data_IF_905616094029
#
_entry.id   IF_905616094029
#
_cell.length_a   1.000
_cell.length_b   1.000
_cell.length_c   1.000
_cell.angle_alpha   90.00
_cell.angle_beta   90.00
_cell.angle_gamma   90.00
#
_symmetry.space_group_name_H-M   'P 1'
#
loop_
_entity.id
_entity.type
_entity.pdbx_description
1 polymer ?
#
# COMPACT_ATOMS: atom_id res chain seq x y z
N UNK A 1 -13.27 -34.59 -18.34
CA UNK A 1 -14.25 -33.83 -18.11
C UNK A 1 -13.99 -33.06 -17.13
N UNK A 2 -13.48 -31.23 -17.03
CA UNK A 2 -12.89 -30.48 -16.43
C UNK A 2 -13.93 -30.31 -14.81
N UNK A 3 -13.81 -30.68 -13.87
CA UNK A 3 -14.35 -30.08 -12.90
C UNK A 3 -14.95 -28.88 -12.63
N UNK A 4 -15.58 -28.25 -12.49
CA UNK A 4 -15.84 -27.18 -11.95
C UNK A 4 -16.29 -26.54 -10.50
N UNK A 5 -15.00 -25.96 -9.78
CA UNK A 5 -15.25 -25.60 -8.61
C UNK A 5 -16.04 -25.05 -8.42
N UNK A 6 -17.05 -25.36 -7.11
CA UNK A 6 -17.64 -24.58 -6.54
C UNK A 6 -17.19 -24.11 -5.88
N UNK A 7 -18.21 -22.46 -5.15
CA UNK A 7 -17.37 -22.03 -3.92
C UNK A 7 -18.04 -22.31 -2.93
N UNK A 8 -16.86 -22.42 -1.90
CA UNK A 8 -17.39 -23.23 -1.17
C UNK A 8 -17.92 -22.64 0.47
N UNK A 9 -17.83 -21.20 -0.34
CA UNK A 9 -19.14 -20.37 0.91
C UNK A 9 -20.35 -20.22 -0.02
N UNK A 10 -20.90 -19.73 -0.57
CA UNK A 10 -22.11 -20.11 -1.58
C UNK A 10 -22.58 -21.01 -2.57
N UNK A 11 -21.87 -22.11 -2.42
CA UNK A 11 -22.30 -22.61 -3.82
C UNK A 11 -22.33 -22.65 -4.94
N UNK A 12 -21.93 -21.19 -5.82
CA UNK A 12 -22.44 -20.84 -7.43
C UNK A 12 -20.47 -21.24 -8.15
N UNK A 13 -20.89 -21.52 -8.91
CA UNK A 13 -20.19 -21.94 -10.20
C UNK A 13 -19.13 -20.85 -10.19
N UNK A 14 -18.02 -21.86 -10.24
CA UNK A 14 -16.57 -20.62 -10.52
C UNK A 14 -16.07 -20.85 -12.04
N UNK A 15 -15.59 -19.60 -12.78
CA UNK A 15 -15.07 -19.83 -14.03
C UNK A 15 -13.40 -20.76 -13.73
N UNK A 16 -12.96 -21.33 -14.78
CA UNK A 16 -11.68 -21.72 -14.62
C UNK A 16 -10.84 -20.18 -14.12
N UNK A 17 -10.11 -20.86 -13.32
CA UNK A 17 -9.34 -19.82 -12.84
C UNK A 17 -9.90 -18.55 -11.97
N UNK A 18 -10.79 -18.62 -11.51
CA UNK A 18 -11.19 -17.34 -10.55
C UNK A 18 -10.89 -17.56 -9.42
N UNK A 19 -10.15 -15.79 -8.89
CA UNK A 19 -9.45 -15.60 -8.09
C UNK A 19 -10.44 -15.38 -6.69
N UNK A 20 -11.42 -15.33 -7.47
CA UNK A 20 -12.54 -14.47 -6.60
C UNK A 20 -14.14 -15.43 -7.02
N UNK A 21 -14.82 -15.46 -6.21
CA UNK A 21 -16.50 -15.86 -6.61
C UNK A 21 -17.02 -14.55 -6.62
N UNK A 22 -17.72 -14.44 -8.32
CA UNK A 22 -18.18 -13.18 -8.39
C UNK A 22 -19.62 -13.17 -7.86
N UNK A 23 -20.56 -14.20 -7.03
CA UNK A 23 -21.70 -14.17 -6.64
C UNK A 23 -21.26 -13.59 -4.90
N UNK A 24 -20.49 -14.35 -4.10
CA UNK A 24 -19.95 -13.89 -2.78
C UNK A 24 -19.05 -12.94 -2.41
N UNK A 25 -18.24 -12.39 -3.69
CA UNK A 25 -16.75 -12.24 -3.19
C UNK A 25 -15.50 -12.75 -2.31
N UNK A 26 -16.06 -14.35 -2.04
CA UNK A 26 -15.30 -15.08 -1.38
C UNK A 26 -14.03 -15.15 -2.45
N UNK A 27 -12.65 -15.18 -1.94
CA UNK A 27 -11.26 -15.74 -2.32
C UNK A 27 -11.58 -17.48 -3.19
N UNK A 28 -11.03 -17.84 -3.63
CA UNK A 28 -11.37 -18.72 -3.95
C UNK A 28 -9.51 -20.20 -4.45
N UNK A 29 -8.64 -19.26 -4.75
CA UNK A 29 -7.55 -19.72 -5.07
C UNK A 29 -6.75 -20.25 -3.23
N UNK A 30 -6.62 -21.34 -3.29
CA UNK A 30 -5.61 -21.71 -2.52
C UNK A 30 -4.10 -21.82 -3.40
N UNK A 31 -3.79 -20.51 -4.00
CA UNK A 31 -2.15 -20.78 -4.52
C UNK A 31 -1.46 -20.44 -3.64
N UNK A 32 -0.30 -21.06 -2.89
CA UNK A 32 0.76 -20.62 -1.87
C UNK A 32 1.18 -19.52 -1.94
N UNK A 33 1.43 -18.54 -3.06
CA UNK A 33 2.04 -17.76 -3.55
C UNK A 33 0.95 -16.59 -2.67
N UNK A 34 -0.66 -16.20 -2.40
CA UNK A 34 -1.62 -15.25 -1.83
C UNK A 34 -1.16 -15.81 -0.33
N UNK A 35 -0.87 -16.55 0.54
CA UNK A 35 -0.95 -16.37 2.03
C UNK A 35 -0.44 -15.73 2.31
N UNK A 36 0.79 -15.30 2.12
CA UNK A 36 1.27 -14.61 3.34
C UNK A 36 0.61 -13.24 3.38
N UNK A 37 -0.27 -12.99 2.41
CA UNK A 37 -0.95 -11.53 3.01
C UNK A 37 -2.43 -12.11 3.72
N UNK A 38 -2.84 -13.26 3.99
CA UNK A 38 -3.90 -13.25 4.79
C UNK A 38 -3.63 -14.00 6.00
N UNK A 39 -3.20 -14.80 5.87
CA UNK A 39 -2.52 -15.19 7.75
C UNK A 39 -2.07 -14.38 8.14
N UNK A 40 -3.24 -13.21 8.89
CA UNK A 40 -3.24 -12.81 9.89
C UNK A 40 -1.88 -12.89 10.85
N UNK A 41 -1.16 -13.46 10.39
CA UNK A 41 0.62 -13.09 10.58
C UNK A 41 0.28 -11.59 11.02
N UNK A 42 -0.12 -11.20 12.22
CA UNK A 42 0.31 -9.56 12.70
C UNK A 42 1.93 -9.84 12.40
N UNK A 43 2.64 -9.61 11.47
CA UNK A 43 4.23 -9.40 11.76
C UNK A 43 4.55 -7.98 12.39
N UNK A 44 4.65 -8.36 13.84
CA UNK A 44 4.97 -7.40 14.55
C UNK A 44 6.42 -6.79 14.56
N UNK A 45 7.28 -6.96 13.03
CA UNK A 45 8.37 -6.44 12.74
C UNK A 45 7.60 -5.31 12.04
N UNK A 46 8.55 -3.97 12.46
CA UNK A 46 8.46 -2.49 11.66
C UNK A 46 8.89 -3.24 10.20
N UNK A 47 8.00 -2.31 9.38
CA UNK A 47 8.84 -1.98 7.88
C UNK A 47 10.59 -1.43 7.86
N UNK A 48 10.84 -1.83 7.62
CA UNK A 48 12.75 -1.36 7.48
C UNK A 48 12.81 -1.33 5.82
N UNK A 49 13.20 0.00 5.21
CA UNK A 49 12.90 0.78 4.16
C UNK A 49 14.75 1.05 4.31
N UNK A 50 15.54 0.53 3.52
CA UNK A 50 17.18 1.44 3.24
C UNK A 50 17.54 1.79 4.72
N UNK A 51 17.38 0.38 5.86
CA UNK A 51 17.81 0.41 6.87
C UNK A 51 17.15 2.00 7.56
N UNK A 52 16.40 2.26 7.66
CA UNK A 52 15.18 2.88 8.29
C UNK A 52 14.20 2.19 8.86
N UNK A 53 13.75 2.06 9.99
CA UNK A 53 12.19 1.63 10.68
C UNK A 53 11.20 2.48 10.49
N UNK A 54 10.32 2.27 9.76
CA UNK A 54 9.06 3.06 9.58
C UNK A 54 7.60 2.26 10.38
N UNK A 55 7.02 3.19 11.02
CA UNK A 55 5.93 2.46 11.69
C UNK A 55 4.78 3.64 11.72
N UNK A 56 3.37 3.42 11.70
CA UNK A 56 2.20 4.64 12.00
C UNK A 56 2.32 4.56 13.71
N UNK A 57 2.76 4.06 14.56
CA UNK A 57 3.01 4.10 15.85
C UNK A 57 3.56 4.89 16.84
N UNK A 58 3.13 5.29 17.76
CA UNK A 58 4.57 6.56 18.10
C UNK A 58 5.28 6.00 19.05
N UNK A 59 5.79 4.53 19.00
CA UNK A 59 6.78 3.94 19.64
C UNK A 59 7.02 2.67 18.65
N UNK A 60 8.10 2.47 18.33
CA UNK A 60 9.07 0.86 17.63
C UNK A 60 9.43 0.02 18.67
N UNK A 61 8.45 -1.20 18.29
CA UNK A 61 8.66 -2.25 18.96
C UNK A 61 9.76 -3.03 19.43
N UNK A 62 10.84 -3.08 20.20
CA UNK A 62 12.06 -3.45 20.82
C UNK A 62 12.95 -2.40 20.66
N UNK A 63 12.72 -1.17 20.89
CA UNK A 63 13.75 0.17 20.60
C UNK A 63 13.07 1.14 21.29
N UNK A 64 14.15 1.86 21.74
CA UNK A 64 14.09 2.97 22.35
C UNK A 64 14.72 4.23 22.01
N UNK A 65 14.05 5.15 21.87
CA UNK A 65 14.17 6.12 21.51
C UNK A 65 14.64 7.20 21.59
N UNK A 66 16.18 7.63 21.46
CA UNK A 66 17.26 8.52 22.03
C UNK A 66 16.65 9.80 21.78
N UNK A 67 16.63 10.11 20.36
CA UNK A 67 16.59 11.25 20.12
C UNK A 67 15.25 11.94 19.03
N UNK A 68 14.46 12.87 19.01
CA UNK A 68 13.90 13.41 17.66
C UNK A 68 14.48 14.09 16.71
N UNK A 69 14.33 13.90 15.70
CA UNK A 69 14.92 14.80 14.52
C UNK A 69 14.16 15.67 13.72
N UNK A 70 12.25 15.42 14.75
CA UNK A 70 11.37 16.62 13.93
C UNK A 70 10.51 15.95 12.92
N UNK A 71 9.38 16.74 12.40
CA UNK A 71 8.52 16.53 11.42
C UNK A 71 9.55 16.32 10.24
N UNK A 72 9.04 15.31 9.28
CA UNK A 72 9.58 15.16 8.04
C UNK A 72 8.86 14.64 6.93
N UNK A 73 8.44 14.85 5.34
CA UNK A 73 7.63 14.56 4.26
C UNK A 73 8.34 13.94 3.44
N UNK A 74 7.85 13.10 2.64
CA UNK A 74 7.95 13.03 1.52
C UNK A 74 6.79 13.23 0.52
N UNK A 75 7.19 14.22 -0.87
CA UNK A 75 5.81 14.30 -1.70
C UNK A 75 5.93 13.79 -2.59
N UNK A 76 5.04 13.02 -3.34
CA UNK A 76 4.87 12.69 -5.42
C UNK A 76 3.41 13.54 -5.73
N UNK A 77 3.57 14.23 -7.11
CA UNK A 77 3.05 14.33 -7.36
C UNK A 77 2.44 13.58 -8.75
N UNK A 78 1.03 12.83 -9.00
CA UNK A 78 0.63 12.36 -10.45
C UNK A 78 -0.27 13.00 -11.34
N UNK A 79 -0.22 13.06 -12.61
CA UNK A 79 -0.40 13.26 -13.32
C UNK A 79 -1.57 11.95 -13.69
N UNK A 80 -3.26 12.40 -13.94
CA UNK A 80 -3.93 11.55 -14.13
C UNK A 80 -3.65 11.52 -16.18
N UNK A 81 -2.98 10.92 -16.52
CA UNK A 81 -2.12 11.01 -17.53
C UNK A 81 -3.06 11.70 -18.81
N UNK A 82 -2.33 12.66 -19.46
CA UNK A 82 -2.38 12.88 -20.35
C UNK A 82 -1.97 11.87 -22.05
N UNK A 83 -2.12 10.62 -21.71
CA UNK A 83 -1.52 9.73 -22.62
C UNK A 83 -1.54 8.63 -22.53
N UNK A 84 -2.61 8.47 -23.82
CA UNK A 84 -3.72 6.96 -24.26
C UNK A 84 -4.54 6.79 -23.60
N UNK A 85 -5.27 7.31 -25.33
CA UNK A 85 -6.72 6.72 -25.43
C UNK A 85 -7.28 6.23 -24.39
N UNK A 86 -8.39 6.51 -23.69
CA UNK A 86 -8.91 6.15 -22.70
C UNK A 86 -10.32 5.59 -23.36
N UNK A 87 -10.15 3.90 -23.52
CA UNK A 87 -10.73 2.87 -23.80
C UNK A 87 -12.34 2.97 -21.92
N UNK A 88 -11.40 3.65 -20.97
CA UNK A 88 -11.79 3.21 -19.53
C UNK A 88 -13.47 3.97 -20.21
N UNK A 89 -13.72 4.79 -20.72
CA UNK A 89 -15.07 5.06 -21.08
C UNK A 89 -16.28 3.65 -20.67
N UNK A 90 -16.36 2.88 -21.47
CA UNK A 90 -16.77 1.59 -21.56
C UNK A 90 -16.90 1.10 -20.06
N UNK A 91 -15.87 1.18 -19.35
CA UNK A 91 -15.90 -0.22 -17.86
C UNK A 91 -16.21 0.50 -16.81
N UNK A 92 -16.99 2.07 -16.65
CA UNK A 92 -17.39 2.65 -15.41
C UNK A 92 -18.93 2.12 -15.65
N UNK A 93 -19.38 1.58 -16.76
CA UNK A 93 -20.91 1.20 -16.41
C UNK A 93 -21.27 -0.14 -15.85
N UNK A 94 -20.10 -1.03 -15.49
CA UNK A 94 -19.89 -2.15 -15.04
C UNK A 94 -19.56 -2.43 -13.59
N UNK A 95 -19.14 -1.35 -13.02
CA UNK A 95 -18.99 -1.08 -11.66
C UNK A 95 -17.75 -2.39 -10.91
N UNK A 96 -16.27 -1.59 -10.67
CA UNK A 96 -15.67 -2.82 -10.58
C UNK A 96 -14.03 -1.99 -10.36
N UNK A 97 -13.27 -2.80 -10.00
CA UNK A 97 -11.40 -1.89 -9.46
C UNK A 97 -10.87 -1.61 -10.57
N UNK A 98 -10.41 -0.30 -10.91
CA UNK A 98 -9.32 0.23 -11.97
C UNK A 98 -8.23 -0.56 -11.36
N UNK A 99 -8.44 -1.48 -12.28
CA UNK A 99 -6.48 -2.14 -11.68
C UNK A 99 -5.75 -1.22 -12.02
N UNK A 100 -5.30 -0.61 -12.92
CA UNK A 100 -4.16 0.12 -13.52
C UNK A 100 -4.27 1.70 -12.80
N UNK A 101 -5.56 1.84 -12.47
CA UNK A 101 -5.47 2.89 -11.13
C UNK A 101 -5.00 2.78 -10.15
N UNK A 102 -5.76 1.72 -9.28
CA UNK A 102 -4.52 1.18 -8.09
C UNK A 102 -3.34 1.13 -8.09
N UNK A 103 -2.73 0.29 -9.08
CA UNK A 103 -1.29 0.21 -9.73
C UNK A 103 -0.72 1.38 -9.56
N UNK A 104 -1.02 2.49 -10.21
CA UNK A 104 -0.70 3.61 -10.30
C UNK A 104 -0.78 4.33 -9.23
N UNK A 105 -1.44 4.09 -8.28
CA UNK A 105 -1.69 4.46 -6.59
C UNK A 105 -0.55 3.96 -6.16
N UNK A 106 -0.60 2.86 -5.73
CA UNK A 106 0.61 2.12 -5.28
C UNK A 106 2.05 2.51 -5.14
N UNK A 107 2.09 2.75 -6.78
CA UNK A 107 3.74 3.13 -7.34
C UNK A 107 3.32 4.78 -6.56
N UNK A 108 2.53 5.61 -6.33
CA UNK A 108 2.74 7.13 -6.10
C UNK A 108 3.15 7.03 -4.29
N UNK A 109 2.82 6.01 -3.76
CA UNK A 109 2.67 5.65 -2.09
C UNK A 109 4.08 5.15 -2.12
N UNK A 110 4.43 4.44 -2.96
CA UNK A 110 5.86 4.08 -3.01
C UNK A 110 7.35 5.02 -2.74
N UNK A 111 6.51 5.95 -4.08
CA UNK A 111 7.94 7.15 -4.74
C UNK A 111 7.75 7.99 -3.16
N UNK A 112 5.94 8.46 -2.30
CA UNK A 112 6.31 9.63 -1.30
C UNK A 112 6.96 8.65 -0.22
N UNK A 113 7.07 7.23 -0.07
CA UNK A 113 7.70 6.70 0.93
C UNK A 113 9.47 6.70 1.05
N UNK A 114 9.58 6.63 0.03
CA UNK A 114 11.20 6.52 -0.50
C UNK A 114 11.21 8.17 -0.01
N UNK A 115 10.90 8.80 -0.39
CA UNK A 115 11.26 10.39 -0.61
C UNK A 115 11.24 10.83 1.10
N UNK A 116 10.17 10.25 2.06
CA UNK A 116 10.15 10.17 3.10
C UNK A 116 11.42 9.65 4.17
N UNK A 117 11.72 8.89 3.67
CA UNK A 117 12.92 7.22 4.18
C UNK A 117 14.38 8.73 3.43
N UNK A 118 14.58 8.78 2.34
CA UNK A 118 15.56 10.14 2.20
C UNK A 118 15.22 10.89 3.20
N UNK A 119 14.57 11.57 3.79
CA UNK A 119 14.27 12.64 4.34
C UNK A 119 15.07 12.41 5.56
N UNK A 120 14.45 10.93 6.11
CA UNK A 120 14.78 10.82 7.52
C UNK A 120 16.38 10.73 7.41
N UNK A 121 17.12 9.95 6.49
CA UNK A 121 18.33 9.78 6.49
C UNK A 121 19.21 11.25 6.32
N UNK A 122 18.48 11.75 5.55
CA UNK A 122 19.54 13.96 5.44
C UNK A 122 19.59 14.15 7.13
N UNK A 123 18.36 13.91 7.72
CA UNK A 123 18.54 14.34 9.37
C UNK A 123 19.24 13.62 10.08
N UNK A 124 19.67 12.20 9.93
CA UNK A 124 20.67 11.66 10.39
C UNK A 124 19.66 10.86 11.47
N UNK A 125 18.67 10.56 11.17
CA UNK A 125 17.86 9.31 11.50
C UNK A 125 17.45 7.73 11.07
N UNK A 126 17.15 6.83 11.76
CA UNK A 126 17.05 5.13 11.73
C UNK A 126 15.76 5.00 11.89
N UNK A 127 14.85 5.76 12.00
CA UNK A 127 13.42 5.43 12.52
C UNK A 127 12.44 6.56 12.26
N UNK A 128 11.49 6.04 11.90
CA UNK A 128 9.80 6.88 11.68
C UNK A 128 8.94 6.47 12.17
N UNK A 129 8.35 7.24 13.23
CA UNK A 129 7.07 7.31 14.42
C UNK A 129 6.24 8.07 13.63
N UNK A 130 4.94 7.62 14.13
CA UNK A 130 3.75 8.65 13.31
C UNK A 130 3.38 8.65 12.06
N UNK A 131 4.09 7.69 11.38
CA UNK A 131 4.06 7.93 10.34
C UNK A 131 2.81 7.52 9.08
N UNK A 132 2.15 8.29 8.26
CA UNK A 132 0.81 8.90 7.78
C UNK A 132 1.05 8.92 6.25
N UNK A 133 0.00 8.40 5.44
CA UNK A 133 -0.10 9.32 4.31
C UNK A 133 -1.27 10.10 4.17
N UNK A 134 -1.56 10.74 3.47
CA UNK A 134 -2.35 12.02 3.30
C UNK A 134 -2.43 11.96 1.47
N UNK A 135 -3.51 12.34 1.13
CA UNK A 135 -3.78 12.28 -0.82
C UNK A 135 -4.79 13.83 -0.81
N UNK A 136 -4.17 14.63 -1.85
CA UNK A 136 -5.09 15.75 -2.31
C UNK A 136 -5.55 16.04 -4.01
N UNK A 137 -6.23 16.13 -4.10
CA UNK A 137 -6.26 16.65 -5.59
C UNK A 137 -6.23 17.96 -6.17
N UNK A 138 -5.39 18.45 -6.51
CA UNK A 138 -4.66 19.52 -6.72
C UNK A 138 -5.23 19.91 -8.24
N UNK A 139 -5.99 19.14 -8.82
CA UNK A 139 -6.58 20.23 -9.75
C UNK A 139 -7.43 18.42 -10.19
N UNK A 140 -8.77 18.76 -11.54
CA UNK A 140 -9.16 17.36 -11.88
C UNK A 140 -8.25 16.75 -12.52
N UNK A 141 -6.74 16.81 -12.49
CA UNK A 141 -5.83 16.23 -13.46
C UNK A 141 -4.95 15.51 -12.63
N UNK A 142 -4.85 15.93 -11.40
CA UNK A 142 -3.27 16.01 -10.52
C UNK A 142 -3.63 15.91 -9.52
N UNK A 143 -3.49 14.86 -8.69
CA UNK A 143 -3.44 14.05 -7.28
C UNK A 143 -2.08 13.81 -6.92
N UNK A 144 -1.66 14.94 -5.03
CA UNK A 144 -0.80 14.65 -4.95
C UNK A 144 -0.67 13.72 -4.08
N UNK A 145 0.26 13.03 -3.66
CA UNK A 145 0.60 12.12 -2.55
C UNK A 145 1.36 12.76 -1.47
N UNK A 146 1.00 12.60 -0.26
CA UNK A 146 2.20 12.87 1.15
C UNK A 146 2.09 12.24 2.03
N UNK A 147 4.12 11.17 2.11
CA UNK A 147 3.64 10.70 2.87
C UNK A 147 4.64 11.66 4.29
N UNK A 148 4.07 11.69 5.52
CA UNK A 148 5.05 12.46 6.83
C UNK A 148 5.00 11.76 7.77
N UNK A 149 6.07 12.24 8.87
CA UNK A 149 5.75 11.30 10.04
C UNK A 149 6.67 12.43 10.71
N UNK A 150 7.86 11.45 11.90
CA UNK A 150 8.57 12.21 12.92
C UNK A 150 9.25 11.49 12.75
N UNK A 151 10.51 11.80 12.62
CA UNK A 151 12.18 11.27 12.33
C UNK A 151 12.86 11.27 14.08
N UNK A 152 12.94 10.10 13.72
CA UNK A 152 13.65 9.83 15.35
C UNK A 152 14.96 9.03 15.20
N UNK A 153 16.37 9.26 16.18
CA UNK A 153 17.17 8.17 16.11
C UNK A 153 16.93 6.65 17.70
N UNK A 154 17.16 5.47 17.31
CA UNK A 154 16.76 4.70 18.02
C UNK A 154 17.89 3.88 18.14
N UNK A 155 17.71 3.07 18.93
CA UNK A 155 18.43 1.55 19.84
C UNK A 155 17.78 0.57 19.86
N UNK A 156 18.50 -0.29 19.54
CA UNK A 156 17.29 -1.50 20.42
C UNK A 156 17.44 -1.79 21.72
N UNK A 157 16.21 -2.58 21.93
CA UNK A 157 16.40 -2.62 23.64
C UNK A 157 17.44 -3.63 23.76
#
# INVERSE_FOLDING_TARGET
>A
MNVKDTCKACGAQLPLNAQFCIQCGTVVTETEAGDSLRKGTTTTAPITIDGVIVVSSNWIPGYTILETRGFIYGLTVRSRGLGKNITAGLRSIVGGEIHEYVEMMQHARDEALYRLVGHAKSVGANGIISAYFDSSEISNYMQEILAYGTAVVVDKK
#
